data_IF_241377845205
#
_entry.id   IF_241377845205
#
_cell.length_a   1.000
_cell.length_b   1.000
_cell.length_c   1.000
_cell.angle_alpha   90.00
_cell.angle_beta   90.00
_cell.angle_gamma   90.00
#
_symmetry.space_group_name_H-M   'P 1'
#
loop_
_entity.id
_entity.type
_entity.pdbx_description
1 polymer ?
#
# COMPACT_ATOMS: atom_id res chain seq x y z
N UNK A 1 18.84 10.23 35.68
CA UNK A 1 18.54 10.14 33.95
C UNK A 1 17.25 9.32 33.40
N UNK A 2 16.31 9.54 32.52
CA UNK A 2 15.00 9.26 32.16
C UNK A 2 15.36 9.21 31.11
N UNK A 3 15.68 7.94 30.26
CA UNK A 3 15.01 7.50 29.11
C UNK A 3 14.02 7.97 28.37
N UNK A 4 13.78 9.03 27.29
CA UNK A 4 12.57 9.39 27.17
C UNK A 4 12.19 7.85 26.01
N UNK A 5 11.02 7.22 26.29
CA UNK A 5 10.96 5.93 24.93
C UNK A 5 10.66 6.93 23.51
N UNK A 6 11.01 6.33 22.99
CA UNK A 6 11.26 6.23 21.33
C UNK A 6 9.49 6.24 21.01
N UNK A 7 8.72 7.16 21.01
CA UNK A 7 7.57 6.98 20.30
C UNK A 7 7.31 6.66 18.98
N UNK A 8 7.05 5.33 18.32
CA UNK A 8 7.22 5.77 16.91
C UNK A 8 6.06 5.82 16.09
N UNK A 9 6.21 6.97 15.33
CA UNK A 9 5.65 8.32 14.92
C UNK A 9 4.08 7.16 14.02
N UNK A 10 3.14 7.22 14.93
CA UNK A 10 2.03 6.69 14.01
C UNK A 10 1.23 7.64 12.71
N UNK A 11 1.57 7.49 11.62
CA UNK A 11 0.90 8.24 10.78
C UNK A 11 -0.31 7.92 10.36
N UNK A 12 -1.44 8.54 9.58
CA UNK A 12 -2.95 8.54 10.03
C UNK A 12 -3.18 7.66 8.75
N UNK A 13 -2.20 7.53 7.70
CA UNK A 13 -2.42 6.71 6.17
C UNK A 13 -1.06 6.17 6.20
N UNK A 14 -1.69 4.93 6.17
CA UNK A 14 -0.17 4.21 5.32
C UNK A 14 -0.77 3.73 4.01
N UNK A 15 -0.45 3.70 2.75
CA UNK A 15 -0.21 3.21 1.58
C UNK A 15 0.87 1.73 1.01
N UNK A 16 -0.28 0.83 0.70
CA UNK A 16 0.91 -0.72 0.36
C UNK A 16 0.89 -0.22 -1.00
N UNK A 17 1.89 -0.58 -1.78
CA UNK A 17 2.19 -1.49 -2.90
C UNK A 17 2.05 -3.10 -3.53
N UNK A 18 0.75 -3.43 -4.03
CA UNK A 18 0.38 -4.69 -4.12
C UNK A 18 1.61 -5.08 -5.14
N UNK A 19 1.71 -6.38 -4.32
CA UNK A 19 2.60 -7.39 -5.18
C UNK A 19 1.45 -8.85 -5.80
N UNK A 20 1.34 -9.07 -6.60
CA UNK A 20 0.35 -9.48 -7.27
C UNK A 20 1.34 -10.79 -7.81
N UNK A 21 0.52 -12.00 -7.81
CA UNK A 21 1.22 -13.60 -8.27
C UNK A 21 1.56 -13.92 -9.60
N UNK A 22 0.83 -12.94 -10.77
CA UNK A 22 1.24 -13.41 -12.01
C UNK A 22 1.10 -12.00 -13.10
N UNK A 23 1.36 -12.18 -14.08
CA UNK A 23 1.44 -11.10 -15.20
C UNK A 23 2.30 -9.76 -15.27
N UNK A 24 2.47 -9.34 -16.03
CA UNK A 24 3.22 -8.46 -15.32
C UNK A 24 4.12 -7.68 -14.85
N UNK A 25 4.90 -6.60 -14.32
CA UNK A 25 5.60 -6.40 -13.39
C UNK A 25 5.21 -5.49 -12.19
N UNK A 26 4.98 -5.86 -11.26
CA UNK A 26 4.47 -5.29 -9.94
C UNK A 26 5.14 -4.26 -9.30
N UNK A 27 6.92 -4.23 -9.76
CA UNK A 27 7.31 -3.43 -9.20
C UNK A 27 7.71 -2.63 -10.05
N UNK A 28 7.32 -2.09 -11.35
CA UNK A 28 7.30 -0.87 -12.23
C UNK A 28 7.08 0.47 -11.68
N UNK A 29 7.67 0.90 -12.23
CA UNK A 29 7.60 2.46 -11.96
C UNK A 29 8.08 2.63 -9.91
N UNK A 30 9.30 2.09 -9.68
CA UNK A 30 9.49 1.87 -8.44
C UNK A 30 9.58 3.43 -7.50
N UNK A 31 9.81 4.53 -8.16
CA UNK A 31 9.68 6.06 -8.03
C UNK A 31 8.17 6.35 -7.71
N UNK A 32 7.52 6.26 -8.13
CA UNK A 32 5.64 6.53 -8.39
C UNK A 32 5.12 6.90 -7.02
N UNK A 33 5.33 5.69 -6.39
CA UNK A 33 4.70 5.59 -5.05
C UNK A 33 5.74 6.72 -4.34
N UNK A 34 6.88 6.59 -3.50
CA UNK A 34 7.57 7.44 -3.19
C UNK A 34 7.52 9.02 -3.42
N UNK A 35 7.25 9.09 -4.83
CA UNK A 35 7.34 10.77 -5.35
C UNK A 35 5.60 11.15 -4.99
N UNK A 36 4.72 9.96 -5.28
CA UNK A 36 3.28 10.43 -4.59
C UNK A 36 3.40 10.84 -3.43
N UNK A 37 3.66 9.74 -2.59
CA UNK A 37 4.00 10.32 -0.75
C UNK A 37 4.68 11.61 -0.48
N UNK A 38 5.35 11.75 -1.15
CA UNK A 38 5.94 12.80 -0.97
C UNK A 38 5.16 14.24 -1.32
N UNK A 39 4.95 14.06 -2.87
CA UNK A 39 3.73 14.95 -3.35
C UNK A 39 2.44 15.33 -2.51
N UNK A 40 2.03 14.05 -1.86
CA UNK A 40 0.87 14.43 -0.79
C UNK A 40 1.51 15.24 0.55
N UNK A 41 2.02 14.74 0.95
CA UNK A 41 2.80 15.67 2.13
C UNK A 41 2.89 17.27 1.74
N UNK A 42 3.70 17.27 1.04
CA UNK A 42 4.07 19.04 0.55
C UNK A 42 2.81 19.74 0.29
N UNK A 43 2.07 18.94 -0.35
CA UNK A 43 0.74 19.94 -0.93
C UNK A 43 -0.49 19.38 0.02
N UNK A 44 -0.73 18.78 0.64
CA UNK A 44 -1.93 18.33 1.49
C UNK A 44 -1.21 18.57 2.92
N UNK A 45 -2.23 18.67 4.06
CA UNK A 45 -2.51 18.32 5.39
C UNK A 45 -2.45 16.38 5.97
N UNK A 46 -2.67 16.22 5.13
CA UNK A 46 -2.24 14.28 5.44
C UNK A 46 -1.37 13.82 5.47
N UNK A 47 -1.49 13.38 7.26
CA UNK A 47 -0.25 12.67 8.32
C UNK A 47 -0.23 11.34 7.24
N UNK A 48 0.17 11.41 6.02
CA UNK A 48 0.85 9.87 5.20
C UNK A 48 2.47 9.40 6.22
N UNK A 49 2.40 8.36 5.99
CA UNK A 49 3.53 7.50 5.95
C UNK A 49 4.74 7.95 5.09
N UNK A 50 5.98 7.97 4.63
CA UNK A 50 6.35 8.36 3.93
C UNK A 50 7.10 7.13 3.55
N UNK A 51 7.23 5.95 4.12
CA UNK A 51 7.59 4.97 3.42
C UNK A 51 6.57 3.87 2.65
N UNK A 52 6.07 3.50 1.61
CA UNK A 52 5.66 2.72 1.00
C UNK A 52 6.16 1.42 1.59
N UNK A 53 4.83 0.47 1.87
CA UNK A 53 4.81 -0.64 2.33
C UNK A 53 4.36 -2.02 1.01
N UNK A 54 4.93 -2.97 1.25
CA UNK A 54 4.31 -4.05 0.21
C UNK A 54 3.86 -4.60 0.98
N UNK A 55 2.77 -5.47 0.32
CA UNK A 55 1.38 -6.45 0.23
C UNK A 55 1.47 -7.32 -0.61
N UNK A 56 1.12 -8.63 0.03
CA UNK A 56 0.27 -9.55 -1.05
C UNK A 56 -0.86 -10.04 -0.90
N UNK A 57 -1.84 -9.59 -2.27
CA UNK A 57 -3.16 -9.94 -1.87
C UNK A 57 -3.49 -11.42 -1.11
N UNK A 58 -2.88 -12.35 -1.10
CA UNK A 58 -3.04 -13.69 -0.12
C UNK A 58 -2.70 -13.20 1.40
N UNK A 59 -2.22 -12.06 1.24
CA UNK A 59 -2.50 -12.26 2.89
C UNK A 59 -2.80 -11.26 4.29
N UNK A 60 -3.31 -11.55 5.34
CA UNK A 60 -4.10 -10.64 6.16
C UNK A 60 -3.59 -9.35 5.99
N UNK A 61 -2.68 -8.94 5.70
CA UNK A 61 -2.26 -7.37 6.03
C UNK A 61 -2.42 -6.58 4.60
N UNK A 62 -3.25 -7.06 4.01
CA UNK A 62 -4.32 -6.23 2.80
C UNK A 62 -5.04 -5.50 3.43
N UNK A 63 -5.92 -6.02 4.55
CA UNK A 63 -7.21 -5.23 5.80
C UNK A 63 -6.61 -4.67 6.35
N UNK A 64 -5.06 -3.89 6.46
CA UNK A 64 -4.27 -3.10 7.02
C UNK A 64 -4.22 -2.05 6.89
N UNK A 65 -4.74 -1.69 5.94
CA UNK A 65 -4.16 -0.49 4.55
C UNK A 65 -5.88 -0.53 3.91
N UNK A 66 -5.68 1.03 4.23
CA UNK A 66 -7.08 1.73 3.24
C UNK A 66 -6.80 2.01 2.11
N UNK A 67 -5.64 2.06 1.46
CA UNK A 67 -5.43 2.25 0.02
C UNK A 67 -4.34 1.09 -0.20
N UNK A 68 -4.52 0.68 -1.34
CA UNK A 68 -3.70 -0.31 -2.07
C UNK A 68 -3.19 0.95 -3.61
N UNK A 69 -1.79 0.43 -3.78
CA UNK A 69 -1.52 0.92 -4.95
C UNK A 69 -1.10 -0.02 -5.59
N UNK A 70 -1.45 0.13 -7.27
CA UNK A 70 -1.24 -0.92 -8.06
C UNK A 70 -0.75 -0.25 -9.37
N UNK A 71 0.56 -0.76 -9.77
CA UNK A 71 1.10 -0.30 -11.29
C UNK A 71 1.87 -2.07 -11.42
N UNK A 72 2.07 -1.89 -12.52
CA UNK A 72 2.81 -2.49 -13.50
C UNK A 72 2.40 -2.82 -15.07
N UNK A 73 3.46 -3.50 -16.02
CA UNK A 73 2.95 -3.30 -17.40
C UNK A 73 2.52 -4.49 -17.93
N UNK A 74 1.30 -4.01 -19.24
CA UNK A 74 0.62 -5.40 -19.34
C UNK A 74 -0.61 -6.01 -18.35
N UNK A 75 -1.31 -7.34 -18.31
CA UNK A 75 -2.17 -7.44 -17.57
C UNK A 75 -1.93 -8.50 -16.12
N UNK A 76 -2.22 -7.64 -15.06
CA UNK A 76 -2.08 -7.98 -13.72
C UNK A 76 -3.06 -9.30 -14.19
N UNK A 77 -2.59 -10.82 -13.54
CA UNK A 77 -3.18 -11.84 -13.72
C UNK A 77 -3.01 -12.28 -11.97
N UNK A 78 -4.43 -12.67 -11.19
CA UNK A 78 -4.41 -13.13 -10.37
C UNK A 78 -5.10 -14.45 -10.03
N UNK A 79 -4.57 -14.85 -8.61
CA UNK A 79 -5.07 -16.07 -8.55
C UNK A 79 -6.60 -16.17 -8.17
N UNK A 80 -7.56 -17.15 -7.71
CA UNK A 80 -9.38 -16.73 -7.36
C UNK A 80 -8.79 -16.71 -6.05
N UNK A 81 -8.07 -16.68 -4.98
CA UNK A 81 -8.00 -16.48 -3.76
C UNK A 81 -7.71 -15.30 -3.99
N UNK A 82 -6.58 -14.38 -4.39
CA UNK A 82 -6.52 -12.79 -4.38
C UNK A 82 -7.84 -12.32 -5.58
N UNK A 83 -8.70 -12.86 -5.97
CA UNK A 83 -9.62 -11.91 -6.09
C UNK A 83 -10.78 -11.92 -5.59
N UNK A 84 -10.71 -12.64 -4.61
CA UNK A 84 -11.80 -12.83 -3.60
C UNK A 84 -11.47 -11.77 -2.53
N UNK A 85 -10.37 -12.32 -2.22
CA UNK A 85 -9.92 -11.20 -1.26
C UNK A 85 -9.48 -9.94 -1.82
N UNK A 86 -9.63 -9.14 -2.82
CA UNK A 86 -9.26 -7.85 -3.28
C UNK A 86 -11.13 -7.69 -3.85
N UNK A 87 -11.74 -8.08 -4.13
CA UNK A 87 -13.38 -7.94 -3.95
C UNK A 87 -13.85 -7.83 -2.45
N UNK A 88 -13.20 -8.78 -1.98
CA UNK A 88 -13.81 -7.93 -0.06
C UNK A 88 -13.28 -6.79 0.19
N UNK A 89 -11.76 -6.36 0.11
CA UNK A 89 -11.34 -5.44 0.39
C UNK A 89 -11.94 -4.01 -0.07
N UNK A 90 -12.45 -4.19 -1.63
CA UNK A 90 -13.11 -3.12 -1.88
C UNK A 90 -14.57 -2.80 -1.41
N UNK A 91 -15.20 -4.30 -1.49
CA UNK A 91 -16.70 -3.94 -0.97
C UNK A 91 -16.59 -3.56 0.80
N UNK A 92 -15.69 -3.74 1.36
CA UNK A 92 -15.36 -3.15 2.67
C UNK A 92 -14.71 -1.61 2.93
N UNK A 93 -15.15 -0.96 1.96
CA UNK A 93 -14.46 0.57 1.59
C UNK A 93 -12.92 1.20 1.25
N UNK A 94 -11.96 -0.57 1.08
CA UNK A 94 -10.86 -0.11 0.72
C UNK A 94 -10.76 0.30 -0.55
N UNK A 95 -9.63 1.07 -0.68
CA UNK A 95 -9.31 1.95 -2.36
C UNK A 95 -8.07 1.59 -2.57
#
# INVERSE_FOLDING_TARGET
MFATPCVAQEYALSIARVKYSGGGDWYSDEQSLPELLSYVRNETLVNVNPRPDIVELSTDRLFTFPYLYLTGHGNAVFTEQEISRLRQYLEHGGF
#
